data_IF_918745462345
#
_entry.id   IF_918745462345
#
_cell.length_a   1.000
_cell.length_b   1.000
_cell.length_c   1.000
_cell.angle_alpha   90.00
_cell.angle_beta   90.00
_cell.angle_gamma   90.00
#
_symmetry.space_group_name_H-M   'P 1'
#
loop_
_entity.id
_entity.type
_entity.pdbx_description
1 polymer ?
#
# COMPACT_ATOMS: atom_id res chain seq x y z
N UNK A 1 -6.42 9.08 25.08
CA UNK A 1 -6.17 7.91 25.54
C UNK A 1 -5.51 7.10 24.46
N UNK A 2 -3.65 7.45 24.74
CA UNK A 2 -3.35 6.68 23.16
C UNK A 2 -3.01 5.62 23.16
N UNK A 3 -3.40 4.62 22.17
CA UNK A 3 -2.67 3.46 21.99
C UNK A 3 -1.70 3.21 21.42
N UNK A 4 -0.68 2.41 21.77
CA UNK A 4 0.81 2.07 21.13
C UNK A 4 0.72 0.57 20.56
N UNK A 5 1.25 0.42 19.68
CA UNK A 5 1.40 -1.30 19.37
C UNK A 5 2.82 -0.96 18.23
N UNK A 6 3.60 -1.93 18.99
CA UNK A 6 4.66 -2.74 18.17
C UNK A 6 3.83 -4.06 17.31
N UNK A 7 4.79 -3.99 16.25
CA UNK A 7 4.30 -5.31 15.30
C UNK A 7 5.81 -5.96 14.69
N UNK A 8 5.83 -7.10 14.55
CA UNK A 8 7.04 -7.84 13.92
C UNK A 8 6.58 -9.31 13.41
N UNK A 9 6.73 -9.06 11.97
CA UNK A 9 6.37 -9.98 10.90
C UNK A 9 7.75 -10.65 10.51
N UNK A 10 7.45 -12.24 10.16
CA UNK A 10 8.32 -12.96 9.58
C UNK A 10 7.52 -13.76 8.77
N UNK A 11 7.47 -14.19 7.23
CA UNK A 11 6.88 -14.88 6.78
C UNK A 11 7.78 -16.07 5.91
N UNK A 12 7.48 -17.06 5.46
CA UNK A 12 8.24 -17.94 4.64
C UNK A 12 7.46 -18.09 3.71
N UNK A 13 7.60 -18.22 2.54
CA UNK A 13 6.47 -18.30 0.87
C UNK A 13 7.39 -19.84 -0.04
N UNK A 14 6.70 -20.19 0.06
CA UNK A 14 7.55 -21.13 -0.85
C UNK A 14 6.44 -21.81 -2.37
N UNK A 15 7.09 -21.23 -3.28
CA UNK A 15 6.30 -21.41 -4.78
C UNK A 15 7.24 -22.28 -5.54
N UNK A 16 5.96 -23.45 -5.71
CA UNK A 16 6.23 -25.06 -6.33
C UNK A 16 6.05 -25.00 -7.83
N UNK A 17 6.52 -25.63 -8.72
CA UNK A 17 6.28 -25.16 -10.02
C UNK A 17 5.92 -23.87 -10.84
N UNK A 18 6.54 -22.77 -10.39
CA UNK A 18 6.67 -21.75 -11.46
C UNK A 18 7.44 -22.44 -12.53
N UNK A 19 6.49 -23.08 -13.87
CA UNK A 19 6.80 -22.93 -15.25
C UNK A 19 7.15 -21.31 -15.67
N UNK A 20 8.02 -20.69 -15.72
CA UNK A 20 7.80 -19.17 -16.42
C UNK A 20 9.35 -19.07 -16.95
N UNK A 21 9.15 -18.95 -18.04
CA UNK A 21 10.32 -18.32 -19.42
C UNK A 21 10.33 -16.92 -19.09
N UNK A 22 11.19 -16.03 -18.20
CA UNK A 22 11.33 -14.83 -17.20
C UNK A 22 12.09 -14.05 -17.92
N UNK A 23 12.25 -13.28 -19.08
CA UNK A 23 13.19 -12.14 -19.15
C UNK A 23 13.50 -11.17 -17.88
N UNK A 24 15.02 -11.43 -17.80
CA UNK A 24 15.59 -11.06 -16.85
C UNK A 24 16.13 -9.55 -17.65
N UNK A 25 15.90 -8.54 -17.06
CA UNK A 25 16.36 -7.00 -17.32
C UNK A 25 17.42 -6.52 -17.03
N UNK A 26 18.24 -6.45 -17.66
CA UNK A 26 19.22 -5.36 -16.46
C UNK A 26 19.41 -4.49 -17.27
N UNK A 27 19.18 -3.22 -16.85
CA UNK A 27 19.90 -1.44 -17.21
C UNK A 27 20.94 -1.31 -16.52
N UNK A 28 21.53 -0.28 -18.01
CA UNK A 28 22.82 0.47 -17.99
C UNK A 28 22.09 1.68 -16.50
N UNK A 29 23.03 2.69 -16.38
CA UNK A 29 23.36 3.92 -15.54
C UNK A 29 22.30 4.63 -16.31
N UNK A 30 22.18 4.63 -17.46
CA UNK A 30 21.43 5.58 -18.24
C UNK A 30 20.03 5.19 -18.48
N UNK A 31 19.23 4.03 -18.08
CA UNK A 31 18.10 3.26 -17.87
C UNK A 31 17.90 2.44 -18.96
N UNK A 32 18.75 2.46 -20.05
CA UNK A 32 18.87 1.46 -21.18
C UNK A 32 18.89 -0.08 -21.17
N UNK A 33 18.59 -0.64 -21.76
CA UNK A 33 18.75 -2.39 -21.72
C UNK A 33 20.36 -2.75 -22.15
N UNK A 34 21.32 -2.99 -20.79
CA UNK A 34 22.06 -3.65 -21.33
C UNK A 34 22.30 -5.26 -21.29
N UNK A 35 21.45 -5.78 -20.76
CA UNK A 35 21.43 -7.41 -20.63
C UNK A 35 19.63 -7.76 -20.95
N UNK A 36 19.59 -8.38 -21.65
CA UNK A 36 18.28 -8.97 -21.64
C UNK A 36 18.50 -10.89 -21.47
N UNK A 37 18.69 -11.35 -20.55
CA UNK A 37 18.20 -12.69 -20.44
C UNK A 37 17.11 -13.33 -20.05
N UNK A 38 16.38 -14.29 -20.84
CA UNK A 38 15.36 -15.34 -20.54
C UNK A 38 15.86 -16.78 -19.69
N UNK A 39 15.58 -15.83 -18.47
CA UNK A 39 15.48 -17.58 -17.45
C UNK A 39 14.33 -18.65 -17.23
N UNK A 40 14.50 -19.70 -18.00
CA UNK A 40 13.93 -20.68 -17.78
C UNK A 40 13.55 -21.35 -16.36
N UNK A 41 12.76 -20.79 -15.72
CA UNK A 41 12.81 -21.72 -14.43
C UNK A 41 11.42 -23.05 -14.17
N UNK A 42 12.19 -23.81 -13.34
CA UNK A 42 11.55 -24.48 -13.56
C UNK A 42 11.52 -25.48 -11.99
N UNK A 43 12.02 -24.39 -11.39
CA UNK A 43 12.32 -25.28 -9.74
C UNK A 43 11.42 -24.26 -8.61
N UNK A 44 11.42 -24.78 -7.36
CA UNK A 44 10.72 -23.88 -6.42
C UNK A 44 11.40 -22.93 -6.05
N UNK A 45 10.85 -21.82 -5.98
CA UNK A 45 11.57 -20.26 -5.10
C UNK A 45 10.92 -20.11 -3.78
N UNK A 46 12.04 -20.15 -2.80
CA UNK A 46 11.57 -19.60 -1.68
C UNK A 46 11.79 -18.15 -1.38
N UNK A 47 10.48 -17.00 -0.21
CA UNK A 47 10.54 -15.83 0.08
C UNK A 47 10.77 -15.66 1.45
N UNK A 48 12.26 -15.35 1.82
CA UNK A 48 11.49 -14.49 3.28
C UNK A 48 11.40 -13.29 3.47
N UNK A 49 9.71 -13.21 4.02
CA UNK A 49 9.74 -11.87 4.54
C UNK A 49 9.66 -11.48 5.95
N UNK A 50 10.75 -10.21 6.43
CA UNK A 50 10.68 -9.15 7.74
C UNK A 50 10.21 -7.87 7.88
N UNK A 51 8.90 -7.65 8.71
CA UNK A 51 8.50 -6.62 8.91
C UNK A 51 8.55 -6.08 10.04
N UNK A 52 8.30 -5.01 10.47
CA UNK A 52 8.13 -4.13 11.38
C UNK A 52 7.31 -3.17 11.67
N UNK A 53 6.02 -3.08 12.39
CA UNK A 53 5.56 -1.67 12.14
C UNK A 53 5.02 -0.79 13.78
N UNK A 54 5.17 -0.06 13.78
CA UNK A 54 4.97 0.98 15.17
C UNK A 54 3.97 1.77 14.83
N UNK A 55 2.98 1.79 15.76
CA UNK A 55 1.76 2.92 16.09
C UNK A 55 1.82 3.58 16.78
N UNK A 56 1.76 4.61 17.22
CA UNK A 56 0.77 5.73 18.25
C UNK A 56 -0.05 6.69 17.89
N UNK A 57 -1.58 6.30 17.89
CA UNK A 57 -2.63 6.64 18.00
C UNK A 57 -3.80 7.19 18.82
N UNK A 58 -4.09 8.22 19.42
CA UNK A 58 -5.23 8.98 19.83
C UNK A 58 -6.37 8.05 19.57
N UNK A 59 -7.25 7.42 20.71
CA UNK A 59 -8.23 6.96 20.68
C UNK A 59 -9.65 7.46 20.23
N UNK A 60 -10.16 8.15 18.89
CA UNK A 60 -11.11 9.10 18.41
C UNK A 60 -12.24 8.69 19.69
N UNK A 61 -13.35 9.86 19.93
CA UNK A 61 -13.76 10.07 20.83
C UNK A 61 -15.11 9.63 20.08
N UNK A 62 -16.80 9.31 20.40
CA UNK A 62 -17.67 9.01 20.23
C UNK A 62 -18.17 10.02 18.94
N UNK A 63 -17.82 11.39 18.72
CA UNK A 63 -18.44 12.10 17.93
C UNK A 63 -17.52 12.20 16.65
N UNK A 64 -15.75 11.75 16.77
CA UNK A 64 -15.49 11.72 15.91
C UNK A 64 -14.91 11.14 14.80
N UNK A 65 -15.09 11.14 13.58
CA UNK A 65 -14.97 11.00 12.26
C UNK A 65 -13.55 10.06 11.99
N UNK A 66 -12.63 10.28 12.39
CA UNK A 66 -11.63 9.75 12.52
C UNK A 66 -10.57 9.63 13.57
N UNK A 67 -9.40 8.85 13.43
CA UNK A 67 -8.58 9.21 14.26
C UNK A 67 -7.79 10.83 14.36
N UNK A 68 -7.82 11.20 15.84
CA UNK A 68 -7.71 12.98 15.64
C UNK A 68 -6.26 12.76 16.11
N UNK A 69 -5.08 12.26 16.35
CA UNK A 69 -3.76 12.11 16.34
C UNK A 69 -3.16 10.89 16.35
N UNK A 70 -2.43 10.76 15.60
CA UNK A 70 -1.34 9.74 15.79
C UNK A 70 -0.59 9.39 14.43
N UNK A 71 0.31 8.55 14.63
CA UNK A 71 0.95 7.83 13.29
C UNK A 71 0.91 6.45 13.18
N UNK A 72 1.22 5.66 12.41
CA UNK A 72 2.08 4.55 12.12
C UNK A 72 2.74 4.52 10.86
N UNK A 73 3.66 3.54 11.25
CA UNK A 73 4.78 3.45 10.60
C UNK A 73 5.10 2.34 10.11
N UNK A 74 5.62 1.36 9.37
CA UNK A 74 5.80 0.25 8.74
C UNK A 74 7.03 0.01 7.55
N UNK A 75 7.93 -1.32 7.80
CA UNK A 75 9.07 -1.05 7.15
C UNK A 75 8.96 -3.01 6.76
N UNK A 76 9.09 -2.96 5.91
CA UNK A 76 9.69 -4.68 5.43
C UNK A 76 10.79 -4.73 4.41
N UNK A 77 11.19 -5.87 4.71
CA UNK A 77 11.83 -6.92 3.61
C UNK A 77 11.91 -7.82 2.90
N UNK A 78 11.86 -7.98 1.61
CA UNK A 78 11.02 -9.58 1.01
C UNK A 78 12.67 -9.86 -0.02
N UNK A 79 13.33 -11.22 0.91
CA UNK A 79 14.48 -11.82 0.56
C UNK A 79 14.28 -12.97 -0.41
N UNK A 80 15.08 -12.85 -1.55
CA UNK A 80 15.16 -14.64 -2.09
C UNK A 80 16.17 -15.08 -2.08
N UNK A 81 16.96 -16.34 -0.99
CA UNK A 81 17.76 -16.58 -0.52
C UNK A 81 18.41 -17.51 -1.59
N UNK A 82 17.63 -17.96 -2.57
CA UNK A 82 18.37 -18.94 -3.43
C UNK A 82 18.75 -18.79 -5.25
N UNK A 83 18.12 -17.43 -5.60
CA UNK A 83 18.71 -16.85 -6.35
C UNK A 83 18.85 -15.63 -6.66
N UNK A 84 19.92 -15.00 -6.45
CA UNK A 84 20.42 -13.88 -7.51
C UNK A 84 20.55 -13.24 -8.38
N UNK A 85 19.88 -13.58 -8.79
CA UNK A 85 19.18 -13.00 -10.23
C UNK A 85 17.73 -12.50 -9.89
N UNK A 86 16.82 -12.83 -8.46
CA UNK A 86 16.03 -12.10 -8.50
C UNK A 86 16.64 -10.65 -7.53
N UNK A 87 15.86 -9.59 -7.31
CA UNK A 87 16.11 -8.71 -6.43
C UNK A 87 15.29 -8.88 -5.06
N UNK A 88 15.77 -8.40 -4.52
CA UNK A 88 15.33 -8.24 -2.92
C UNK A 88 14.30 -6.92 -2.97
N UNK A 89 13.28 -7.14 -1.78
CA UNK A 89 12.27 -5.80 -2.30
C UNK A 89 12.45 -5.30 -0.99
N UNK A 90 12.31 -3.53 -0.71
CA UNK A 90 12.33 -2.67 0.24
C UNK A 90 11.65 -2.07 0.22
N UNK A 91 10.38 -1.93 0.94
CA UNK A 91 8.63 -1.50 1.16
C UNK A 91 8.96 -0.84 2.67
N UNK A 92 8.34 0.69 2.83
CA UNK A 92 7.88 1.08 3.84
C UNK A 92 6.57 2.20 3.48
N UNK A 93 6.04 2.37 4.86
CA UNK A 93 4.90 2.86 4.57
C UNK A 93 4.21 3.83 6.05
N UNK A 94 3.95 5.09 5.88
CA UNK A 94 4.15 5.80 6.81
C UNK A 94 2.45 6.24 7.12
N UNK A 95 1.59 6.69 7.84
CA UNK A 95 0.35 7.69 7.71
C UNK A 95 0.38 8.16 8.65
N UNK A 96 0.28 9.69 9.16
CA UNK A 96 0.09 10.89 9.59
C UNK A 96 -1.50 11.23 9.79
N UNK A 97 -1.75 10.85 11.05
CA UNK A 97 -3.43 11.69 11.25
C UNK A 97 -3.35 12.99 12.15
N UNK A 98 -4.18 13.68 11.80
CA UNK A 98 -4.06 15.18 12.48
C UNK A 98 -5.61 15.68 13.03
N UNK A 99 -6.10 16.65 13.51
CA UNK A 99 -7.25 16.70 13.80
C UNK A 99 -7.65 17.45 12.20
N UNK A 100 -8.86 17.42 11.89
CA UNK A 100 -9.25 18.14 10.83
C UNK A 100 -9.73 19.92 11.58
N UNK A 101 -9.71 20.98 9.91
CA UNK A 101 -10.38 22.10 10.15
C UNK A 101 -11.20 22.90 11.22
N UNK A 102 -12.34 21.46 11.56
CA UNK A 102 -13.24 21.92 12.50
C UNK A 102 -13.46 20.89 13.35
N UNK A 103 -14.27 20.92 14.42
CA UNK A 103 -14.53 19.99 15.16
C UNK A 103 -15.15 18.74 14.61
N UNK A 104 -14.69 17.06 15.23
CA UNK A 104 -14.77 16.48 15.02
C UNK A 104 -14.23 15.69 13.39
N UNK A 105 -13.35 16.35 12.58
CA UNK A 105 -13.29 16.15 11.22
C UNK A 105 -11.81 15.04 11.61
N UNK A 106 -11.39 14.68 10.13
CA UNK A 106 -9.86 14.53 10.98
C UNK A 106 -8.92 14.18 9.27
N UNK A 107 -7.83 15.20 9.66
CA UNK A 107 -6.83 14.71 8.09
C UNK A 107 -6.07 13.48 8.73
N UNK A 108 -5.96 12.93 7.46
CA UNK A 108 -4.87 11.95 7.11
C UNK A 108 -3.99 11.71 5.95
N UNK A 109 -2.90 11.80 6.24
CA UNK A 109 -1.55 12.02 4.93
C UNK A 109 -1.24 10.36 4.68
N UNK A 110 -1.02 9.96 4.24
CA UNK A 110 -0.05 8.67 3.91
C UNK A 110 1.19 8.70 2.27
N UNK A 111 2.22 8.02 2.93
CA UNK A 111 2.88 7.67 1.86
C UNK A 111 2.84 6.38 1.80
N UNK A 112 3.71 5.28 0.71
CA UNK A 112 4.52 4.70 0.67
C UNK A 112 5.18 4.50 -0.30
N UNK A 113 6.03 3.51 0.05
CA UNK A 113 7.95 3.61 -0.73
C UNK A 113 8.20 2.04 -0.80
N UNK A 114 8.53 1.60 -1.92
CA UNK A 114 8.98 0.42 -2.66
C UNK A 114 10.12 0.49 -3.68
N UNK A 115 10.85 -0.49 -3.19
CA UNK A 115 12.19 -0.12 -4.15
C UNK A 115 12.92 -1.67 -4.14
N UNK A 116 13.43 -2.17 -5.32
CA UNK A 116 14.28 -3.13 -5.68
C UNK A 116 15.65 -3.33 -5.11
N UNK A 117 16.16 -3.93 -4.55
CA UNK A 117 17.41 -4.18 -4.25
C UNK A 117 17.97 -5.22 -4.78
N UNK A 118 19.63 -5.19 -5.67
CA UNK A 118 20.33 -6.04 -5.96
C UNK A 118 19.28 -7.13 -7.12
N UNK A 119 20.63 -8.30 -7.83
CA UNK A 119 19.51 -8.64 -8.39
C UNK A 119 18.93 -8.28 -10.08
N UNK A 120 18.65 -8.97 -10.84
CA UNK A 120 17.71 -8.52 -12.11
C UNK A 120 16.61 -7.73 -11.59
N UNK A 121 16.20 -6.99 -12.36
CA UNK A 121 14.59 -6.59 -11.95
C UNK A 121 13.83 -6.96 -13.36
N UNK A 122 12.66 -7.93 -12.77
CA UNK A 122 11.61 -8.56 -13.68
C UNK A 122 10.69 -7.59 -14.16
N UNK A 123 9.99 -7.65 -15.00
CA UNK A 123 8.41 -6.75 -15.21
C UNK A 123 7.68 -7.86 -14.85
N UNK A 124 6.65 -7.27 -14.43
CA UNK A 124 5.55 -7.56 -13.39
C UNK A 124 4.81 -8.57 -13.66
N UNK A 125 5.50 -9.29 -13.96
CA UNK A 125 3.96 -10.97 -14.44
C UNK A 125 3.95 -11.76 -13.07
N UNK A 126 5.19 -11.77 -12.33
CA UNK A 126 5.42 -12.91 -11.14
C UNK A 126 4.97 -11.83 -9.52
N UNK A 127 3.81 -11.94 -9.56
CA UNK A 127 2.82 -11.63 -8.14
C UNK A 127 3.83 -12.47 -6.90
N UNK A 128 4.73 -12.76 -6.84
CA UNK A 128 5.76 -13.02 -5.81
C UNK A 128 6.70 -12.01 -6.06
N UNK A 129 7.56 -11.47 -6.65
CA UNK A 129 8.46 -10.25 -6.73
C UNK A 129 7.86 -9.08 -7.10
N UNK A 130 6.23 -9.10 -7.69
CA UNK A 130 5.61 -7.89 -8.03
C UNK A 130 5.58 -6.66 -6.70
N UNK A 131 5.03 -5.79 -6.84
CA UNK A 131 4.65 -4.27 -6.25
C UNK A 131 3.44 -5.44 -5.34
N UNK A 132 3.89 -5.05 -3.72
CA UNK A 132 2.73 -5.85 -2.89
C UNK A 132 1.47 -4.03 -2.13
N UNK A 133 1.14 -3.82 -3.22
CA UNK A 133 -0.25 -2.90 -3.53
C UNK A 133 -1.13 -2.66 -2.40
N UNK A 134 -1.04 -3.42 -1.14
CA UNK A 134 -1.95 -3.83 0.06
C UNK A 134 -1.88 -2.79 0.90
N UNK A 135 -0.68 -1.44 0.76
CA UNK A 135 -0.99 -0.35 1.77
C UNK A 135 -1.21 0.88 1.27
N UNK A 136 -0.75 1.35 -0.12
CA UNK A 136 -1.21 2.45 -0.91
C UNK A 136 -1.35 2.22 -2.19
N UNK A 137 -2.54 2.11 -2.73
CA UNK A 137 -2.81 2.76 -3.84
C UNK A 137 -3.82 4.01 -4.30
N UNK A 138 -3.75 4.05 -5.38
CA UNK A 138 -4.26 5.61 -5.81
C UNK A 138 -5.87 4.78 -5.91
N UNK A 139 -6.91 5.65 -5.77
CA UNK A 139 -8.16 5.46 -5.72
C UNK A 139 -8.80 5.18 -7.41
N UNK A 140 -9.12 4.01 -7.58
CA UNK A 140 -9.72 3.74 -8.44
C UNK A 140 -8.17 2.86 -9.86
N UNK A 141 -7.09 2.48 -8.97
CA UNK A 141 -6.16 1.64 -9.79
C UNK A 141 -6.42 0.18 -9.38
N UNK A 142 -6.14 -0.67 -9.80
CA UNK A 142 -6.03 -1.95 -8.82
C UNK A 142 -4.11 -2.39 -8.80
N UNK A 143 -3.71 -3.19 -8.12
CA UNK A 143 -2.27 -3.50 -8.25
C UNK A 143 -2.14 -4.07 -9.73
N UNK A 144 -2.51 -4.82 -10.64
CA UNK A 144 -2.88 -5.01 -12.17
C UNK A 144 -2.32 -4.15 -12.74
N UNK A 145 -2.86 -2.53 -11.99
CA UNK A 145 -2.25 -1.28 -13.34
C UNK A 145 -0.56 -0.72 -12.95
N UNK A 146 0.02 -1.45 -12.01
CA UNK A 146 1.11 -0.61 -11.33
C UNK A 146 2.30 -2.13 -11.60
N UNK A 147 2.27 -2.22 -12.61
CA UNK A 147 3.54 -3.15 -12.95
C UNK A 147 4.90 -3.04 -12.38
N UNK A 148 5.22 -2.32 -11.15
CA UNK A 148 6.77 -2.26 -10.82
C UNK A 148 7.18 -2.36 -9.63
N UNK A 149 8.41 -2.78 -9.51
CA UNK A 149 9.25 -3.02 -8.10
C UNK A 149 9.56 -1.09 -7.42
N UNK A 150 9.79 -0.80 -8.42
CA UNK A 150 9.88 0.44 -8.08
C UNK A 150 8.61 1.57 -7.97
N UNK A 151 8.44 1.80 -6.85
CA UNK A 151 7.03 2.66 -6.25
C UNK A 151 7.10 3.41 -5.35
N UNK A 152 6.43 4.86 -5.72
CA UNK A 152 6.00 5.81 -4.77
C UNK A 152 4.66 6.49 -4.42
N UNK A 153 4.07 6.26 -3.57
CA UNK A 153 2.70 7.18 -3.47
C UNK A 153 2.84 8.02 -2.50
N UNK A 154 1.46 9.07 -2.75
CA UNK A 154 1.17 10.14 -1.45
C UNK A 154 -0.37 9.54 -1.28
N UNK A 155 -1.00 9.69 -0.51
CA UNK A 155 -2.27 10.01 -0.55
C UNK A 155 -2.84 11.22 0.83
N UNK A 156 -3.46 11.51 0.54
CA UNK A 156 -4.61 13.03 1.57
C UNK A 156 -5.67 12.69 1.61
N UNK A 157 -6.55 12.25 2.73
CA UNK A 157 -7.59 12.09 2.99
C UNK A 157 -8.23 12.64 3.94
N UNK A 158 -9.77 13.37 3.63
CA UNK A 158 -10.29 14.70 5.03
C UNK A 158 -11.64 13.60 4.66
N UNK A 159 -11.90 13.80 6.52
CA UNK A 159 -13.38 13.48 6.82
C UNK A 159 -13.88 14.07 7.67
N UNK A 160 -14.94 14.34 7.62
CA UNK A 160 -15.90 15.31 8.35
C UNK A 160 -17.41 14.53 8.44
N UNK A 161 -17.94 15.17 9.08
CA UNK A 161 -19.36 14.28 9.43
C UNK A 161 -19.90 15.41 8.87
N UNK A 162 -21.02 14.99 8.17
CA UNK A 162 -22.37 15.56 7.84
C UNK A 162 -23.37 15.95 8.64
N UNK A 163 -23.77 15.14 9.39
CA UNK A 163 -24.92 14.99 10.54
C UNK A 163 -24.82 13.73 11.30
N UNK A 164 -25.34 13.60 12.51
CA UNK A 164 -25.46 12.72 13.36
C UNK A 164 -27.06 12.94 13.92
N UNK A 165 -27.57 11.72 12.91
CA UNK A 165 -28.94 11.70 13.23
C UNK A 165 -29.41 11.09 14.83
N UNK A 166 -28.84 9.95 15.36
CA UNK A 166 -28.46 9.33 16.46
C UNK A 166 -29.84 9.15 16.64
N UNK A 167 -30.43 8.19 15.36
CA UNK A 167 -32.09 7.36 16.00
C UNK A 167 -31.85 6.48 15.54
N UNK A 168 -33.17 5.70 15.32
CA UNK A 168 -33.47 4.62 14.50
C UNK A 168 -34.75 3.79 15.07
N UNK A 169 -34.35 2.02 14.71
CA UNK A 169 -35.74 1.45 15.44
C UNK A 169 -35.23 1.08 16.73
N UNK A 170 -35.95 1.06 17.38
CA UNK A 170 -35.40 0.62 18.73
C UNK A 170 -35.10 -1.31 18.70
N UNK A 171 -33.97 -1.37 19.12
CA UNK A 171 -33.41 -2.96 18.62
C UNK A 171 -33.21 -3.85 17.82
N UNK A 172 -33.20 -3.05 16.13
CA UNK A 172 -33.34 -3.55 14.98
C UNK A 172 -31.90 -2.46 14.29
N UNK A 173 -32.16 -1.39 14.04
CA UNK A 173 -31.08 -0.43 13.53
C UNK A 173 -31.19 1.01 14.11
N UNK A 174 -29.58 1.25 14.37
CA UNK A 174 -29.25 2.79 14.89
C UNK A 174 -28.66 3.57 13.70
N UNK A 175 -28.57 4.14 13.50
CA UNK A 175 -28.18 5.50 12.60
C UNK A 175 -26.99 6.02 13.56
N UNK A 176 -26.05 6.54 13.76
CA UNK A 176 -25.42 6.68 14.58
C UNK A 176 -24.62 8.25 13.26
N UNK A 177 -23.98 8.19 12.58
CA UNK A 177 -23.89 9.43 11.81
C UNK A 177 -23.85 9.01 10.58
N UNK A 178 -23.61 10.19 9.46
CA UNK A 178 -23.20 10.27 8.21
C UNK A 178 -22.24 10.87 7.69
N UNK A 179 -21.15 10.77 7.31
CA UNK A 179 -19.78 11.05 7.39
C UNK A 179 -19.32 11.26 5.35
N UNK A 180 -18.71 11.98 4.99
CA UNK A 180 -18.39 12.50 3.99
C UNK A 180 -16.34 12.24 4.06
N UNK A 181 -16.19 11.31 3.31
CA UNK A 181 -14.56 11.23 2.81
C UNK A 181 -14.26 12.00 1.52
N UNK A 182 -13.04 13.08 1.57
CA UNK A 182 -12.69 13.41 0.11
C UNK A 182 -10.92 13.31 0.39
N UNK A 183 -10.40 12.55 -0.99
CA UNK A 183 -9.31 12.45 -0.61
C UNK A 183 -8.69 13.04 -2.21
N UNK A 184 -7.28 12.78 -2.11
CA UNK A 184 -6.54 12.63 -3.45
C UNK A 184 -5.52 12.02 -3.08
N UNK A 185 -4.79 11.27 -4.09
CA UNK A 185 -4.06 10.03 -4.33
C UNK A 185 -3.36 10.96 -5.47
N UNK A 186 -1.28 10.01 -5.36
CA UNK A 186 -0.53 10.05 -6.48
C UNK A 186 -0.13 9.13 -6.58
N UNK A 187 0.87 8.73 -7.17
CA UNK A 187 1.94 7.54 -7.31
C UNK A 187 2.80 7.87 -8.64
N UNK A 188 4.10 7.09 -8.56
CA UNK A 188 5.06 7.61 -9.04
C UNK A 188 5.39 5.93 -9.44
N UNK A 189 5.32 5.34 -10.38
CA UNK A 189 6.03 4.17 -10.37
C UNK A 189 7.16 3.54 -11.80
N UNK A 190 7.85 2.85 -12.17
CA UNK A 190 8.50 2.44 -12.80
C UNK A 190 8.34 1.70 -13.80
N UNK A 191 7.28 1.34 -15.48
CA UNK A 191 7.46 1.18 -16.28
C UNK A 191 8.68 0.61 -17.01
N UNK A 192 8.32 -0.80 -17.69
CA UNK A 192 9.35 -1.48 -17.84
C UNK A 192 8.68 -1.57 -19.46
N UNK A 193 9.30 -1.11 -20.65
CA UNK A 193 8.99 -0.99 -22.24
C UNK A 193 10.06 -1.48 -22.88
N UNK A 194 9.79 -1.60 -23.88
CA UNK A 194 11.05 -1.89 -25.37
C UNK A 194 12.19 -1.22 -25.25
N UNK A 195 11.92 -0.15 -24.81
CA UNK A 195 12.23 1.37 -24.88
C UNK A 195 13.66 1.53 -23.71
N UNK A 196 13.08 0.88 -22.70
CA UNK A 196 13.84 1.02 -21.23
C UNK A 196 12.80 1.39 -20.66
N UNK A 197 13.30 2.17 -19.36
CA UNK A 197 12.85 2.08 -18.34
C UNK A 197 12.10 4.07 -17.72
N UNK A 198 10.97 3.57 -17.79
CA UNK A 198 10.57 4.98 -18.01
C UNK A 198 9.60 5.18 -16.43
N UNK A 199 9.44 6.68 -16.16
CA UNK A 199 8.59 6.77 -15.13
C UNK A 199 7.33 7.40 -15.62
N UNK A 200 6.51 6.86 -14.86
CA UNK A 200 4.77 6.97 -14.92
C UNK A 200 3.97 7.42 -13.70
N UNK A 201 3.46 8.93 -13.88
CA UNK A 201 2.72 9.50 -12.35
C UNK A 201 1.81 9.58 -12.96
N UNK A 202 0.69 9.06 -11.75
CA UNK A 202 -0.36 8.99 -11.79
C UNK A 202 -1.85 9.60 -10.50
N UNK A 203 -2.79 10.35 -11.30
CA UNK A 203 -3.14 11.01 -10.01
C UNK A 203 -4.43 11.01 -10.01
N UNK A 204 -5.47 10.53 -8.69
CA UNK A 204 -6.60 10.29 -8.43
C UNK A 204 -7.17 11.08 -6.96
N UNK A 205 -8.23 11.64 -7.31
CA UNK A 205 -9.48 12.10 -5.81
C UNK A 205 -10.80 11.36 -6.00
N UNK A 206 -11.46 11.51 -5.17
CA UNK A 206 -12.21 10.72 -4.72
C UNK A 206 -13.26 10.90 -3.90
N UNK A 207 -14.65 10.48 -3.08
CA UNK A 207 -14.67 11.17 -2.28
C UNK A 207 -15.95 9.50 -1.88
N UNK A 208 -16.01 9.49 -0.77
CA UNK A 208 -16.88 8.51 0.08
C UNK A 208 -18.20 9.04 0.74
N UNK A 209 -19.51 8.63 0.70
CA UNK A 209 -19.76 8.91 1.61
C UNK A 209 -20.55 7.58 2.19
N UNK A 210 -20.05 7.75 3.52
CA UNK A 210 -19.91 7.23 4.32
C UNK A 210 -21.62 6.77 5.89
N UNK A 211 -22.10 5.43 5.90
CA UNK A 211 -23.12 5.58 6.59
C UNK A 211 -22.76 4.75 7.80
N UNK A 212 -22.39 5.18 8.97
CA UNK A 212 -22.14 4.38 10.51
C UNK A 212 -23.43 4.24 10.89
N UNK A 213 -23.59 2.99 11.44
CA UNK A 213 -25.17 2.44 11.58
C UNK A 213 -24.71 0.97 12.77
N UNK A 214 -25.30 0.80 13.69
CA UNK A 214 -25.36 -0.55 14.70
C UNK A 214 -26.63 -1.22 14.10
N UNK A 215 -26.16 -2.52 13.87
CA UNK A 215 -27.44 -3.41 13.47
C UNK A 215 -27.50 -4.49 14.99
N UNK A 216 -28.58 -5.09 15.37
CA UNK A 216 -28.93 -5.60 16.05
C UNK A 216 -28.07 -5.33 17.65
N UNK A 217 -28.87 -4.17 18.81
CA UNK A 217 -28.24 -4.05 19.92
C UNK A 217 -29.69 -4.35 20.81
#
# INVERSE_FOLDING_TARGET
>A
RHVRQLSLSAGWEYSNGMVADVDAIRYDAEGRIANLQTLGYREGLHKLSLGIGFSDVVRAAYRDVGTPWGYTLWAGYDLNPENRNFSDLVSAYARIYTPGFFRHNSLSVAAAYQTSVGGYRFPSGLRFLGYKSTRLLPRGFSSSDISSNNYLAGSVDYQFPLCYPEGGISGVIYFKRIRLNVGADYARFQEFGSRGKTWRDIYSYGGDLLLDLNILR
#
